data_IF_905481859198
#
_entry.id   IF_905481859198
#
_cell.length_a   1.000
_cell.length_b   1.000
_cell.length_c   1.000
_cell.angle_alpha   90.00
_cell.angle_beta   90.00
_cell.angle_gamma   90.00
#
_symmetry.space_group_name_H-M   'P 1'
#
loop_
_entity.id
_entity.type
_entity.pdbx_description
1 polymer ?
#
# COMPACT_ATOMS: atom_id res chain seq x y z
N UNK A 1 -11.21 -23.75 22.98
CA UNK A 1 -11.01 -22.90 20.93
C UNK A 1 -9.64 -22.11 21.23
N UNK A 2 -8.19 -22.26 22.31
CA UNK A 2 -7.45 -21.42 22.35
C UNK A 2 -6.19 -22.30 22.00
N UNK A 3 -6.05 -23.54 21.57
CA UNK A 3 -4.76 -24.44 21.34
C UNK A 3 -4.57 -24.63 20.07
N UNK A 4 -5.73 -23.72 19.05
CA UNK A 4 -5.92 -24.87 17.68
C UNK A 4 -5.13 -23.16 16.62
N UNK A 5 -4.33 -22.57 17.54
CA UNK A 5 -3.95 -21.38 16.17
C UNK A 5 -2.11 -21.54 16.36
N UNK A 6 -1.49 -22.54 17.62
CA UNK A 6 -0.18 -22.63 17.54
C UNK A 6 -0.38 -23.63 16.63
N UNK A 7 -1.05 -24.70 15.68
CA UNK A 7 -0.84 -25.84 14.83
C UNK A 7 -0.77 -25.37 13.35
N UNK A 8 -1.26 -24.07 12.68
CA UNK A 8 -0.75 -23.54 11.61
C UNK A 8 0.18 -22.78 10.89
N UNK A 9 0.86 -22.54 12.14
CA UNK A 9 2.49 -21.51 11.58
C UNK A 9 3.74 -22.50 11.30
N UNK A 10 3.77 -23.52 11.39
CA UNK A 10 4.80 -24.20 10.82
C UNK A 10 5.42 -24.47 9.56
N UNK A 11 4.60 -24.87 8.45
CA UNK A 11 5.21 -25.14 6.82
C UNK A 11 5.14 -24.20 5.98
N UNK A 12 6.28 -23.10 6.31
CA UNK A 12 6.69 -22.08 5.33
C UNK A 12 8.08 -21.88 5.62
N UNK A 13 8.95 -22.72 6.32
CA UNK A 13 10.30 -22.61 6.01
C UNK A 13 11.09 -22.80 5.07
N UNK A 14 10.29 -23.77 3.96
CA UNK A 14 10.68 -24.61 2.87
C UNK A 14 11.39 -23.72 1.40
N UNK A 15 11.57 -22.06 1.74
CA UNK A 15 11.28 -21.71 0.69
C UNK A 15 12.99 -20.86 0.39
N UNK A 16 14.06 -21.55 1.28
CA UNK A 16 15.16 -20.58 0.68
C UNK A 16 16.34 -21.54 -0.12
N UNK A 17 16.02 -22.14 -1.06
CA UNK A 17 17.49 -22.34 -1.84
C UNK A 17 17.90 -22.03 -3.05
N UNK A 18 18.04 -21.83 -3.47
CA UNK A 18 18.48 -20.89 -5.37
C UNK A 18 19.72 -19.62 -5.27
N UNK A 19 20.39 -20.46 -5.07
CA UNK A 19 21.71 -19.22 -5.52
C UNK A 19 21.90 -18.91 -7.51
N UNK A 20 21.22 -17.94 -7.72
CA UNK A 20 21.73 -17.94 -9.34
C UNK A 20 22.40 -16.67 -9.38
N UNK A 21 23.25 -16.71 -10.49
CA UNK A 21 24.62 -15.62 -10.43
C UNK A 21 24.37 -13.85 -10.59
N UNK A 22 25.31 -13.21 -10.33
CA UNK A 22 25.54 -12.42 -10.28
C UNK A 22 25.44 -11.06 -11.76
N UNK A 23 23.97 -10.87 -11.90
CA UNK A 23 24.27 -9.58 -12.88
C UNK A 23 23.51 -8.44 -12.04
N UNK A 24 23.86 -7.09 -11.79
CA UNK A 24 22.99 -6.19 -10.88
C UNK A 24 21.82 -5.95 -12.36
N UNK A 25 21.14 -6.28 -11.74
CA UNK A 25 20.15 -5.33 -12.94
C UNK A 25 19.47 -4.06 -12.00
N UNK A 26 20.44 -3.20 -13.16
CA UNK A 26 19.87 -1.64 -12.98
C UNK A 26 18.51 -1.88 -12.16
N UNK A 27 18.50 -0.69 -11.71
CA UNK A 27 17.19 -1.46 -10.17
C UNK A 27 16.37 -0.22 -11.79
N UNK A 28 15.15 -1.12 -12.12
CA UNK A 28 14.10 -0.66 -12.98
C UNK A 28 13.10 0.23 -12.13
N UNK A 29 13.83 1.62 -11.49
CA UNK A 29 12.57 2.86 -10.72
C UNK A 29 11.32 2.30 -11.33
N UNK A 30 11.01 2.12 -12.49
CA UNK A 30 9.91 1.76 -12.54
C UNK A 30 9.22 0.79 -11.94
N UNK A 31 9.46 0.01 -12.12
CA UNK A 31 8.83 -1.49 -11.18
C UNK A 31 8.68 -0.93 -10.12
N UNK A 32 9.76 -0.55 -9.14
CA UNK A 32 9.39 -0.24 -8.16
C UNK A 32 8.43 0.97 -7.55
N UNK A 33 8.19 1.77 -8.53
CA UNK A 33 7.13 2.59 -8.62
C UNK A 33 5.71 1.89 -9.07
N UNK A 34 5.51 1.15 -9.72
CA UNK A 34 4.19 0.50 -10.27
C UNK A 34 3.51 -0.61 -8.80
N UNK A 35 4.55 -0.99 -8.26
CA UNK A 35 4.44 -1.66 -7.21
C UNK A 35 3.42 -0.54 -5.87
N UNK A 36 4.46 0.01 -5.70
CA UNK A 36 4.22 1.30 -4.90
C UNK A 36 2.85 1.71 -4.71
N UNK A 37 2.92 2.43 -6.01
CA UNK A 37 1.07 2.56 -7.06
C UNK A 37 0.45 1.94 -6.90
N UNK A 38 0.24 0.83 -6.89
CA UNK A 38 -0.45 -0.23 -6.37
C UNK A 38 -0.44 -0.56 -5.21
N UNK A 39 0.37 -0.36 -4.10
CA UNK A 39 0.08 -0.96 -2.69
C UNK A 39 -0.22 0.76 -2.33
N UNK A 40 -0.58 1.78 -2.99
CA UNK A 40 -1.57 2.92 -2.74
C UNK A 40 -2.70 2.79 -2.59
N UNK A 41 -3.00 2.14 -3.82
CA UNK A 41 -4.21 2.09 -4.22
C UNK A 41 -5.16 1.23 -3.27
N UNK A 42 -4.33 -0.39 -3.41
CA UNK A 42 -4.92 -1.21 -2.45
C UNK A 42 -5.22 -0.81 -0.86
N UNK A 43 -4.21 0.08 -0.03
CA UNK A 43 -3.71 0.37 1.24
C UNK A 43 -5.04 1.82 1.08
N UNK A 44 -5.34 2.52 0.30
CA UNK A 44 -6.43 3.74 0.52
C UNK A 44 -7.81 2.88 0.30
N UNK A 45 -7.89 2.43 -0.26
CA UNK A 45 -9.22 0.98 -0.39
C UNK A 45 -9.42 0.81 0.73
N UNK A 46 -8.53 -0.12 1.62
CA UNK A 46 -8.83 -0.74 2.82
C UNK A 46 -9.30 0.35 3.76
N UNK A 47 -8.16 1.25 3.83
CA UNK A 47 -8.45 1.98 4.59
C UNK A 47 -9.83 2.60 4.75
N UNK A 48 -10.34 3.00 3.57
CA UNK A 48 -11.57 4.10 3.68
C UNK A 48 -12.46 3.10 4.00
N UNK A 49 -12.73 1.36 3.65
CA UNK A 49 -13.66 0.74 4.27
C UNK A 49 -13.54 0.55 6.11
N UNK A 50 -12.30 0.94 6.05
CA UNK A 50 -12.35 0.79 7.84
C UNK A 50 -12.79 2.05 8.27
N UNK A 51 -12.25 2.76 7.97
CA UNK A 51 -13.07 4.49 8.04
C UNK A 51 -15.02 4.79 7.87
N UNK A 52 -15.47 4.25 6.93
CA UNK A 52 -16.71 3.80 7.00
C UNK A 52 -17.33 2.87 7.87
N UNK A 53 -16.70 1.57 8.23
CA UNK A 53 -17.24 0.46 9.13
C UNK A 53 -17.09 1.33 10.92
N UNK A 54 -16.36 2.05 10.74
CA UNK A 54 -15.92 2.86 11.85
C UNK A 54 -16.80 4.12 12.27
N UNK A 55 -17.14 4.55 11.13
CA UNK A 55 -18.35 5.94 11.41
C UNK A 55 -17.32 6.75 11.71
N UNK A 56 -16.66 6.96 10.98
CA UNK A 56 -15.37 7.76 11.53
C UNK A 56 -14.76 9.09 10.11
N UNK A 57 -16.17 8.26 8.94
CA UNK A 57 -16.11 9.43 7.63
C UNK A 57 -17.69 9.55 7.51
N UNK A 58 -18.07 10.82 6.92
CA UNK A 58 -19.06 11.49 6.74
C UNK A 58 -19.92 10.61 5.34
N UNK A 59 -18.79 10.78 4.41
CA UNK A 59 -18.99 10.56 3.47
C UNK A 59 -17.71 9.26 2.56
N UNK A 60 -17.74 9.14 1.35
CA UNK A 60 -16.58 8.13 0.63
C UNK A 60 -15.36 9.12 0.40
N UNK A 61 -16.03 10.24 0.14
CA UNK A 61 -14.92 11.69 -0.06
C UNK A 61 -13.73 11.58 0.90
N UNK A 62 -14.53 12.43 1.81
CA UNK A 62 -14.10 12.43 3.16
C UNK A 62 -12.95 10.80 3.47
N UNK A 63 -13.86 9.81 3.56
CA UNK A 63 -13.19 8.68 3.64
C UNK A 63 -11.64 8.64 3.11
N UNK A 64 -11.51 9.01 1.57
CA UNK A 64 -10.90 8.79 0.55
C UNK A 64 -9.71 9.99 1.18
N UNK A 65 -10.32 11.13 1.68
CA UNK A 65 -9.11 12.06 1.86
C UNK A 65 -8.40 11.84 3.15
N UNK A 66 -9.01 11.31 4.17
CA UNK A 66 -8.68 10.90 5.24
C UNK A 66 -7.63 9.90 4.81
N UNK A 67 -7.89 8.99 4.32
CA UNK A 67 -7.01 7.82 3.49
C UNK A 67 -5.56 8.01 3.41
N UNK A 68 -5.82 9.63 2.08
CA UNK A 68 -5.17 9.86 1.19
C UNK A 68 -3.77 10.23 1.86
N UNK A 69 -4.42 11.15 3.31
CA UNK A 69 -3.39 12.07 4.17
C UNK A 69 -2.60 10.55 5.14
N UNK A 70 -3.53 9.99 5.87
CA UNK A 70 -2.70 9.29 6.91
C UNK A 70 -1.80 8.55 5.52
N UNK A 71 -1.68 7.79 4.76
CA UNK A 71 -1.05 7.02 3.48
C UNK A 71 0.10 8.06 3.73
N UNK A 72 0.24 9.73 3.49
CA UNK A 72 1.31 10.34 3.47
C UNK A 72 2.51 10.65 4.60
N UNK A 73 1.39 10.54 5.48
CA UNK A 73 1.75 10.12 7.06
C UNK A 73 2.88 9.31 7.15
N UNK A 74 1.82 8.30 7.05
CA UNK A 74 2.57 6.85 7.30
C UNK A 74 3.83 6.73 6.41
N UNK A 75 3.68 6.75 5.41
CA UNK A 75 4.82 6.51 4.37
C UNK A 75 5.12 7.61 3.23
N UNK A 76 5.58 8.50 4.07
CA UNK A 76 6.15 9.99 3.59
C UNK A 76 7.98 9.44 3.07
N UNK A 77 8.17 8.51 2.87
CA UNK A 77 9.61 7.89 2.54
C UNK A 77 8.99 7.29 1.38
N UNK A 78 8.25 6.91 0.61
CA UNK A 78 7.80 6.32 -0.22
C UNK A 78 7.68 7.25 -1.58
N UNK A 79 8.78 6.96 -2.38
CA UNK A 79 8.35 7.82 -3.94
C UNK A 79 6.87 8.36 -4.49
N UNK A 80 5.97 7.26 -3.90
CA UNK A 80 4.48 7.82 -4.50
C UNK A 80 3.53 8.64 -3.43
N UNK A 81 4.06 8.54 -2.34
CA UNK A 81 3.17 10.06 -1.27
C UNK A 81 4.08 11.42 -1.34
N UNK A 82 5.37 11.20 -2.14
CA UNK A 82 6.09 12.53 -2.16
C UNK A 82 5.61 12.93 -3.56
N UNK A 83 4.74 12.43 -4.51
CA UNK A 83 4.53 12.38 -5.66
C UNK A 83 3.07 13.38 -5.84
N UNK A 84 2.92 14.25 -6.19
CA UNK A 84 1.70 15.52 -5.93
C UNK A 84 0.66 14.40 -6.74
N UNK A 85 -0.72 13.90 -5.73
CA UNK A 85 -1.66 13.51 -6.27
C UNK A 85 -2.46 13.96 -7.76
N UNK A 86 -2.08 13.75 -9.25
CA UNK A 86 -2.71 14.46 -10.11
C UNK A 86 -4.30 14.99 -10.70
N UNK A 87 -5.30 15.22 -9.10
CA UNK A 87 -6.79 15.34 -9.28
C UNK A 87 -6.93 16.60 -8.87
N UNK A 88 -5.90 17.22 -9.36
CA UNK A 88 -6.01 18.74 -8.89
C UNK A 88 -6.19 20.20 -10.11
N UNK A 89 -5.79 19.67 -11.36
CA UNK A 89 -5.87 20.80 -12.17
C UNK A 89 -6.11 20.02 -13.10
N UNK A 90 -7.03 20.11 -13.85
CA UNK A 90 -7.81 19.82 -15.19
C UNK A 90 -9.63 20.56 -15.37
N UNK A 91 -9.79 21.83 -14.92
CA UNK A 91 -10.14 22.82 -15.28
C UNK A 91 -9.28 23.81 -16.01
N UNK A 92 -9.21 23.80 -17.14
CA UNK A 92 -9.10 25.13 -18.31
C UNK A 92 -10.22 25.02 -19.20
N UNK A 93 -9.85 26.43 -20.05
CA UNK A 93 -11.23 27.20 -20.71
C UNK A 93 -11.82 26.90 -21.36
#
# INVERSE_FOLDING_TARGET
>A
MRRLFFLLLVPFVLFTAGTGCSSKPKPSSTLATDMEEKFKQRWIAKRMSDLQAAGQAADAREARRIATEEFKQRFAYTTIAQKPNPVSGSVMP
#
